data_IF_577844631579
#
_entry.id   IF_577844631579
#
_cell.length_a   1.000
_cell.length_b   1.000
_cell.length_c   1.000
_cell.angle_alpha   90.00
_cell.angle_beta   90.00
_cell.angle_gamma   90.00
#
_symmetry.space_group_name_H-M   'P 1'
#
loop_
_entity.id
_entity.type
_entity.pdbx_description
1 polymer ?
#
# COMPACT_ATOMS: atom_id res chain seq x y z
N UNK A 1 5.81 -17.16 -49.49
CA UNK A 1 5.19 -16.79 -47.79
C UNK A 1 5.70 -17.72 -46.84
N UNK A 2 6.50 -17.41 -46.00
CA UNK A 2 7.16 -18.19 -45.25
C UNK A 2 6.50 -18.67 -44.12
N UNK A 3 5.37 -19.75 -43.39
CA UNK A 3 5.06 -19.80 -42.40
C UNK A 3 5.32 -20.02 -41.20
N UNK A 4 5.22 -18.94 -40.24
CA UNK A 4 5.72 -18.58 -38.84
C UNK A 4 4.95 -19.67 -37.99
N UNK A 5 6.12 -20.91 -37.43
CA UNK A 5 5.79 -21.87 -36.98
C UNK A 5 4.98 -21.73 -35.44
N UNK A 6 3.68 -22.25 -34.95
CA UNK A 6 3.31 -21.41 -33.35
C UNK A 6 3.93 -21.63 -32.76
N UNK A 7 5.07 -22.37 -32.82
CA UNK A 7 5.94 -22.32 -31.46
C UNK A 7 6.82 -20.75 -31.46
N UNK A 8 7.23 -20.59 -32.68
CA UNK A 8 7.55 -18.74 -32.64
C UNK A 8 6.69 -18.05 -32.10
N UNK A 9 5.76 -17.62 -32.27
CA UNK A 9 4.24 -16.97 -31.08
C UNK A 9 4.47 -17.04 -30.57
N UNK A 10 4.72 -18.41 -29.32
CA UNK A 10 4.82 -18.69 -27.98
C UNK A 10 5.40 -18.12 -27.62
N UNK A 11 7.31 -18.17 -28.19
CA UNK A 11 8.32 -17.47 -27.53
C UNK A 11 8.18 -15.92 -27.66
N UNK A 12 7.70 -15.12 -29.06
CA UNK A 12 7.37 -14.07 -28.71
C UNK A 12 6.59 -13.11 -27.98
N UNK A 13 5.14 -13.99 -27.66
CA UNK A 13 4.65 -13.75 -26.33
C UNK A 13 5.24 -13.40 -24.95
N UNK A 14 6.28 -14.72 -24.84
CA UNK A 14 6.80 -15.17 -23.33
C UNK A 14 7.90 -13.92 -22.91
N UNK A 15 8.21 -13.52 -24.15
CA UNK A 15 9.71 -12.16 -24.20
C UNK A 15 8.91 -10.82 -24.05
N UNK A 16 7.19 -11.01 -25.04
CA UNK A 16 7.31 -9.67 -24.59
C UNK A 16 5.96 -9.22 -23.29
N UNK A 17 5.78 -10.48 -22.58
CA UNK A 17 5.59 -10.59 -21.29
C UNK A 17 6.80 -10.59 -20.17
N UNK A 18 7.65 -10.65 -20.36
CA UNK A 18 8.82 -10.79 -19.53
C UNK A 18 8.96 -9.59 -19.52
N UNK A 19 9.06 -8.96 -20.40
CA UNK A 19 9.36 -7.35 -20.70
C UNK A 19 8.56 -6.53 -20.23
N UNK A 20 6.83 -6.93 -19.89
CA UNK A 20 6.04 -6.18 -19.43
C UNK A 20 6.40 -6.01 -17.56
N UNK A 21 6.44 -7.42 -17.45
CA UNK A 21 6.82 -7.75 -16.08
C UNK A 21 8.07 -7.19 -15.42
N UNK A 22 9.53 -6.95 -15.96
CA UNK A 22 10.38 -6.27 -15.64
C UNK A 22 10.23 -4.37 -15.34
N UNK A 23 9.10 -3.88 -15.82
CA UNK A 23 8.60 -2.85 -16.23
C UNK A 23 7.69 -2.27 -15.32
N UNK A 24 7.14 -3.61 -14.26
CA UNK A 24 5.92 -3.75 -13.20
C UNK A 24 6.60 -3.54 -11.98
N UNK A 25 8.08 -4.40 -12.11
CA UNK A 25 8.20 -4.43 -10.60
C UNK A 25 8.73 -3.07 -9.61
N UNK A 26 8.97 -2.24 -10.54
CA UNK A 26 9.45 -0.76 -9.50
C UNK A 26 8.33 -0.61 -8.48
N UNK A 27 7.17 -0.67 -9.64
CA UNK A 27 5.89 -0.16 -9.02
C UNK A 27 5.62 -1.06 -7.46
N UNK A 28 5.62 -2.12 -7.90
CA UNK A 28 5.02 -3.32 -6.43
C UNK A 28 5.84 -2.74 -5.66
N UNK A 29 7.64 -3.05 -6.15
CA UNK A 29 8.40 -2.44 -4.92
C UNK A 29 8.16 -1.61 -4.07
N UNK A 30 7.35 -0.07 -4.79
CA UNK A 30 7.30 1.12 -4.22
C UNK A 30 5.80 1.08 -3.35
N UNK A 31 5.07 0.35 -3.59
CA UNK A 31 3.66 0.23 -3.20
C UNK A 31 4.35 -0.61 -2.20
N UNK A 32 4.62 -1.35 -1.92
CA UNK A 32 5.21 -2.41 -0.90
C UNK A 32 5.70 -1.90 0.34
N UNK A 33 6.63 -1.07 -0.04
CA UNK A 33 7.85 -0.10 0.33
C UNK A 33 6.89 0.97 1.82
N UNK A 34 6.51 1.53 0.64
CA UNK A 34 5.39 2.88 1.01
C UNK A 34 4.02 2.47 2.05
N UNK A 35 3.65 1.13 2.23
CA UNK A 35 2.99 0.50 2.76
C UNK A 35 3.35 0.00 3.98
N UNK A 36 4.97 -0.59 4.02
CA UNK A 36 5.83 -1.35 5.13
C UNK A 36 6.01 0.07 5.86
N UNK A 37 6.43 0.88 5.15
CA UNK A 37 7.10 1.84 6.33
C UNK A 37 5.55 2.40 7.17
N UNK A 38 4.57 2.98 6.63
CA UNK A 38 3.10 3.29 7.20
C UNK A 38 2.85 2.65 8.48
N UNK A 39 2.82 0.93 8.02
CA UNK A 39 2.35 0.06 9.15
C UNK A 39 3.58 -0.13 10.13
N UNK A 40 4.88 0.33 10.31
CA UNK A 40 5.63 0.40 11.01
C UNK A 40 5.67 1.54 11.55
N UNK A 41 5.00 2.61 11.23
CA UNK A 41 5.18 3.67 12.39
C UNK A 41 3.66 3.81 13.08
N UNK A 42 2.46 3.04 12.20
CA UNK A 42 1.23 2.34 13.31
C UNK A 42 1.55 1.63 14.10
N UNK A 43 2.25 0.72 13.72
CA UNK A 43 3.09 -0.17 15.28
C UNK A 43 3.80 0.11 16.13
N UNK A 44 4.79 1.07 15.60
CA UNK A 44 5.32 2.47 16.71
C UNK A 44 4.56 2.97 17.10
N UNK A 45 3.48 3.60 17.14
CA UNK A 45 1.95 4.59 18.31
C UNK A 45 1.82 3.29 18.93
N UNK A 46 1.21 2.60 18.01
CA UNK A 46 0.61 1.64 19.20
C UNK A 46 1.49 0.82 20.52
N UNK A 47 2.54 0.48 19.89
CA UNK A 47 3.49 0.08 21.38
C UNK A 47 3.69 0.98 21.85
N UNK A 48 4.11 1.75 21.87
CA UNK A 48 4.23 3.20 22.93
C UNK A 48 2.95 3.77 23.50
N UNK A 49 1.64 3.42 23.13
CA UNK A 49 0.11 3.51 23.83
C UNK A 49 0.13 2.50 25.00
N UNK A 50 -0.31 1.32 24.42
CA UNK A 50 -0.46 0.19 25.25
C UNK A 50 0.79 -0.62 26.21
N UNK A 51 0.64 -0.87 27.54
CA UNK A 51 1.25 -0.85 28.65
C UNK A 51 1.47 -2.54 28.39
N UNK A 52 0.73 -3.67 27.69
CA UNK A 52 1.10 -4.98 27.58
C UNK A 52 1.24 -5.66 26.38
N UNK A 53 1.93 -6.55 26.09
CA UNK A 53 1.65 -7.02 24.42
C UNK A 53 0.65 -7.67 24.02
N UNK A 54 -0.68 -8.15 24.69
CA UNK A 54 -1.77 -8.75 24.59
C UNK A 54 -2.53 -7.81 23.85
N UNK A 55 -2.59 -6.61 24.80
CA UNK A 55 -3.62 -5.39 24.26
C UNK A 55 -2.71 -4.73 23.08
N UNK A 56 -1.80 -4.62 23.03
CA UNK A 56 -0.65 -4.39 21.64
C UNK A 56 -1.10 -5.50 20.65
N UNK A 57 -1.13 -6.96 20.53
CA UNK A 57 -1.63 -7.33 19.62
C UNK A 57 -2.77 -6.83 18.88
N UNK A 58 -4.07 -6.83 20.00
CA UNK A 58 -5.12 -6.42 19.91
C UNK A 58 -5.70 -5.43 19.07
N UNK A 59 -4.83 -4.51 19.76
CA UNK A 59 -4.91 -3.36 18.78
C UNK A 59 -4.14 -2.76 17.45
N UNK A 60 -3.16 -3.77 17.50
CA UNK A 60 -2.79 -4.19 15.68
C UNK A 60 -3.69 -4.50 14.61
N UNK A 61 -4.32 -5.55 15.67
CA UNK A 61 -5.38 -6.69 14.84
C UNK A 61 -6.10 -5.42 13.92
N UNK A 62 -7.60 -4.60 15.17
CA UNK A 62 -7.80 -3.88 15.11
C UNK A 62 -7.61 -2.69 14.04
N UNK A 63 -6.57 -1.98 14.64
CA UNK A 63 -6.11 -0.95 13.41
C UNK A 63 -6.03 -1.46 11.91
N UNK A 64 -5.06 -2.73 11.80
CA UNK A 64 -4.86 -3.66 10.73
C UNK A 64 -6.43 -3.61 10.10
N UNK A 65 -7.23 -4.44 10.41
CA UNK A 65 -8.63 -4.42 9.95
C UNK A 65 -9.21 -3.23 9.51
N UNK A 66 -9.09 -2.30 10.56
CA UNK A 66 -10.00 -0.75 10.07
C UNK A 66 -8.92 -0.87 8.69
N UNK A 67 -8.00 -0.76 8.42
CA UNK A 67 -6.65 -0.04 7.54
C UNK A 67 -6.97 -0.97 6.33
N UNK A 68 -7.23 -2.22 6.36
CA UNK A 68 -7.21 -3.41 4.93
C UNK A 68 -8.66 -3.59 4.78
N UNK A 69 -9.52 -3.64 5.45
CA UNK A 69 -10.69 -4.05 4.95
C UNK A 69 -11.62 -3.16 4.06
N UNK A 70 -11.66 -1.92 4.54
CA UNK A 70 -12.41 -1.25 3.60
C UNK A 70 -11.60 -0.89 2.14
N UNK A 71 -10.37 -0.95 1.86
CA UNK A 71 -9.77 -1.36 0.33
C UNK A 71 -10.10 -2.07 -0.04
N UNK A 72 -10.39 -4.10 1.29
CA UNK A 72 -10.59 -5.12 -0.18
C UNK A 72 -11.83 -4.89 -0.23
N UNK A 73 -13.06 -4.26 0.50
CA UNK A 73 -14.32 -4.26 0.05
C UNK A 73 -14.55 -3.45 -1.29
N UNK A 74 -13.74 -2.64 -1.58
CA UNK A 74 -13.89 -1.67 -2.53
C UNK A 74 -13.45 -1.96 -3.75
N UNK A 75 -12.09 -2.99 -3.71
CA UNK A 75 -11.68 -4.10 -4.93
C UNK A 75 -12.50 -4.99 -5.13
N UNK A 76 -13.02 -5.47 -4.17
CA UNK A 76 -13.89 -6.61 -4.50
C UNK A 76 -14.91 -6.35 -5.68
N UNK A 77 -15.22 -4.76 -5.31
CA UNK A 77 -16.67 -4.06 -6.11
C UNK A 77 -17.98 -4.64 -5.69
N UNK A 78 -18.02 -4.91 -3.98
CA UNK A 78 -19.07 -5.42 -3.25
C UNK A 78 -19.73 -4.27 -2.91
N UNK A 79 -18.93 -2.92 -2.17
CA UNK A 79 -19.43 -1.85 -2.00
C UNK A 79 -18.12 -0.49 -2.43
N UNK A 80 -18.83 0.51 -3.32
CA UNK A 80 -18.09 1.40 -4.07
C UNK A 80 -18.67 2.61 -3.42
N UNK A 81 -17.80 3.32 -2.73
CA UNK A 81 -17.92 4.42 -1.83
C UNK A 81 -16.42 5.47 -2.82
N UNK A 82 -16.95 6.91 -2.84
CA UNK A 82 -15.91 7.87 -2.75
C UNK A 82 -15.06 7.72 -1.57
N UNK A 83 -15.64 7.97 -0.70
CA UNK A 83 -14.98 8.12 1.16
C UNK A 83 -13.66 6.57 0.97
N UNK A 84 -13.73 6.09 0.28
CA UNK A 84 -12.61 4.93 0.34
C UNK A 84 -11.46 5.68 -0.27
N UNK A 85 -11.30 6.34 -1.19
CA UNK A 85 -10.29 7.10 -1.85
C UNK A 85 -9.48 7.93 -0.70
N UNK A 86 -10.38 8.41 0.24
CA UNK A 86 -9.40 8.88 1.59
C UNK A 86 -8.39 8.11 2.20
N UNK A 87 -9.22 6.53 2.16
CA UNK A 87 -7.93 5.68 3.11
C UNK A 87 -6.84 5.91 2.99
N UNK A 88 -5.79 5.92 3.86
CA UNK A 88 -4.63 5.70 3.64
C UNK A 88 -4.05 4.09 2.63
N UNK A 89 -4.45 3.03 2.83
CA UNK A 89 -4.23 2.17 2.17
C UNK A 89 -5.10 1.67 0.88
N UNK A 90 -5.61 2.87 0.56
CA UNK A 90 -6.40 2.49 -0.65
C UNK A 90 -5.53 3.78 -1.94
N UNK A 91 -4.82 3.78 -1.80
CA UNK A 91 -3.69 4.95 -2.35
C UNK A 91 -2.60 3.48 -2.74
N UNK A 92 -1.84 2.95 -1.41
CA UNK A 92 -1.08 1.14 -1.89
C UNK A 92 -1.99 0.26 -3.18
N UNK A 93 -3.32 0.03 -2.61
CA UNK A 93 -3.80 -0.62 -3.50
C UNK A 93 -4.47 -0.29 -5.30
N UNK A 94 -4.46 0.63 -5.26
CA UNK A 94 -4.86 1.54 -6.66
C UNK A 94 -3.56 1.69 -7.31
N UNK A 95 -2.20 1.68 -6.75
CA UNK A 95 -1.00 1.23 -7.50
C UNK A 95 -0.92 -0.22 -7.63
N UNK A 96 -1.38 -0.85 -6.58
CA UNK A 96 -0.55 -2.48 -6.78
C UNK A 96 -1.92 -2.84 -8.04
N UNK A 97 -2.97 -2.30 -8.44
CA UNK A 97 -3.79 -2.49 -9.55
C UNK A 97 -3.13 -2.40 -11.09
N UNK A 98 -2.36 -1.17 -10.86
CA UNK A 98 -1.39 -1.24 -11.38
C UNK A 98 -0.37 -2.04 -11.93
N UNK A 99 0.19 -2.78 -11.05
CA UNK A 99 0.64 -4.39 -11.43
C UNK A 99 0.00 -5.22 -12.45
N UNK A 100 -1.06 -5.58 -12.07
CA UNK A 100 -1.88 -6.73 -13.23
C UNK A 100 -2.71 -5.86 -14.57
N UNK A 101 -2.47 -4.29 -14.63
CA UNK A 101 -3.13 -3.70 -15.71
C UNK A 101 -2.62 -2.29 -15.73
N UNK A 102 -0.76 -2.30 -16.36
CA UNK A 102 -0.48 -1.31 -16.56
C UNK A 102 -0.53 -0.14 -17.59
N UNK A 103 -1.33 -1.11 -18.53
CA UNK A 103 -2.25 -0.15 -19.72
C UNK A 103 -3.31 0.78 -19.02
N UNK A 104 -3.69 0.29 -17.95
CA UNK A 104 -4.87 1.37 -17.59
C UNK A 104 -4.73 2.44 -16.47
N UNK A 105 -3.47 2.37 -15.91
CA UNK A 105 -3.09 2.99 -15.09
C UNK A 105 -2.93 5.17 -15.80
N UNK A 106 -3.48 5.44 -15.63
CA UNK A 106 -3.26 6.96 -15.75
C UNK A 106 -2.40 7.83 -15.00
N UNK A 107 -1.13 8.56 -15.58
CA UNK A 107 -0.02 9.28 -14.76
C UNK A 107 -0.93 9.72 -13.46
N UNK A 108 -2.12 10.64 -13.72
CA UNK A 108 -2.64 11.24 -12.66
C UNK A 108 -3.03 10.32 -11.06
N UNK A 109 -3.25 9.09 -11.39
CA UNK A 109 -3.82 8.01 -10.56
C UNK A 109 -2.16 7.19 -10.02
N UNK A 110 -0.96 7.44 -10.78
CA UNK A 110 0.11 7.44 -9.74
C UNK A 110 0.58 8.79 -8.86
N UNK A 111 0.19 9.58 -9.48
CA UNK A 111 0.69 10.95 -8.92
C UNK A 111 -0.17 11.10 -7.25
N UNK A 112 -1.53 10.40 -7.64
CA UNK A 112 -2.33 10.55 -6.62
C UNK A 112 -1.66 9.45 -5.49
N UNK A 113 -1.36 8.31 -5.78
CA UNK A 113 -1.39 7.41 -4.81
C UNK A 113 0.20 7.44 -3.95
N UNK A 114 1.11 7.86 -4.66
CA UNK A 114 2.39 8.40 -4.54
C UNK A 114 2.41 9.54 -2.90
N UNK A 115 1.70 10.74 -4.10
CA UNK A 115 1.18 12.27 -3.17
C UNK A 115 0.47 11.85 -1.95
N UNK A 116 -0.79 11.34 -2.24
CA UNK A 116 -2.14 11.37 -0.92
C UNK A 116 -0.97 10.08 0.37
N UNK A 117 -0.34 9.30 -0.43
CA UNK A 117 0.43 8.60 0.98
C UNK A 117 1.36 8.99 1.15
N UNK A 118 2.33 9.60 1.06
CA UNK A 118 3.41 10.87 1.52
C UNK A 118 2.93 11.55 2.31
N UNK A 119 1.83 12.12 2.01
CA UNK A 119 1.07 13.01 3.03
C UNK A 119 0.51 12.13 4.19
N UNK A 120 0.05 10.74 3.90
CA UNK A 120 -0.41 9.95 5.15
C UNK A 120 0.59 9.46 6.10
N UNK A 121 2.17 9.36 5.66
CA UNK A 121 3.09 8.85 6.05
C UNK A 121 3.69 10.48 6.97
N UNK A 122 3.69 11.57 6.35
CA UNK A 122 3.94 12.95 7.00
C UNK A 122 3.06 13.26 8.41
N UNK A 123 1.67 12.63 8.11
CA UNK A 123 0.61 12.91 9.37
C UNK A 123 0.94 12.05 10.44
N UNK A 124 1.05 10.47 10.00
CA UNK A 124 1.62 9.21 11.05
C UNK A 124 2.69 9.77 11.58
N UNK A 125 3.71 10.21 10.81
CA UNK A 125 4.84 10.67 11.70
C UNK A 125 5.20 11.49 12.48
N UNK A 126 4.21 12.93 12.26
CA UNK A 126 3.71 13.80 13.35
C UNK A 126 3.00 13.27 14.50
N UNK A 127 2.18 12.31 14.18
CA UNK A 127 1.58 11.38 15.33
C UNK A 127 2.56 10.96 16.33
N UNK A 128 3.18 10.03 15.67
CA UNK A 128 4.22 9.21 16.41
C UNK A 128 5.08 10.16 17.45
N UNK A 129 5.83 11.43 16.69
CA UNK A 129 6.38 11.92 17.07
C UNK A 129 6.16 12.81 18.65
N UNK A 130 4.71 12.83 18.41
CA UNK A 130 3.82 13.54 19.53
C UNK A 130 3.77 12.36 20.68
N UNK A 131 3.32 10.74 20.28
CA UNK A 131 3.00 10.14 21.21
C UNK A 131 4.36 9.97 21.89
N UNK A 132 5.26 9.28 21.51
CA UNK A 132 6.85 9.48 21.29
C UNK A 132 7.04 10.63 22.80
N UNK A 133 6.54 11.79 22.29
CA UNK A 133 7.47 13.25 23.30
C UNK A 133 6.37 12.73 24.70
N UNK A 134 5.18 12.81 24.61
CA UNK A 134 3.62 12.54 25.46
C UNK A 134 4.08 11.13 26.39
N UNK A 135 4.90 9.87 26.00
CA UNK A 135 4.78 9.21 26.86
C UNK A 135 6.49 8.92 27.49
N UNK A 136 7.53 9.23 26.32
CA UNK A 136 8.88 8.92 26.94
C UNK A 136 8.78 9.86 27.49
N UNK A 137 8.85 10.88 27.14
CA UNK A 137 9.30 12.58 27.98
C UNK A 137 8.88 12.76 29.28
N UNK A 138 7.36 12.94 29.03
CA UNK A 138 6.10 13.37 30.22
C UNK A 138 6.21 12.42 31.22
N UNK A 139 6.71 10.80 30.84
CA UNK A 139 6.02 9.69 32.04
C UNK A 139 7.50 9.48 32.84
N UNK A 140 8.69 9.62 32.20
CA UNK A 140 10.44 9.59 32.76
C UNK A 140 10.82 10.30 33.36
N UNK A 141 10.27 11.27 33.37
CA UNK A 141 10.73 12.82 34.59
C UNK A 141 9.94 12.79 35.80
#
# INVERSE_FOLDING_TARGET
MPSTSPESRGNISKTIKAKSDIKNIPYLAISIILTSVMLILLGFILVSRVNSINEYLLAMLVAFLGLLFPPMLHLSGLYENVIFYLWPTQASFTLFTGVFNAASLELWEIAYGIGYQVIWIGLLYFLAKKAFYKHIVLKGG
#
